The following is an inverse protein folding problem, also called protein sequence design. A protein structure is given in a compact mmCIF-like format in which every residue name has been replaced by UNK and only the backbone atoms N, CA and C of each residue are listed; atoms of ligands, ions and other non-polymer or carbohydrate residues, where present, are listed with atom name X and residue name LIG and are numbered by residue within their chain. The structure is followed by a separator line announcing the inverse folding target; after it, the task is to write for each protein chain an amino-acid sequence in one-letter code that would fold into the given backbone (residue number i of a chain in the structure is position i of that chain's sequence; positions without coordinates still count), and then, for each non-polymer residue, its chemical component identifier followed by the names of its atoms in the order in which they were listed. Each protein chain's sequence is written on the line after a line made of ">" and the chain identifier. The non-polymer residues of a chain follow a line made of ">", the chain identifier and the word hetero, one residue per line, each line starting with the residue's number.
data_IF_624281805960
#
_entry.id   IF_624281805960
#
_cell.length_a   1.000
_cell.length_b   1.000
_cell.length_c   1.000
_cell.angle_alpha   90.00
_cell.angle_beta   90.00
_cell.angle_gamma   90.00
#
_symmetry.space_group_name_H-M   'P 1'
#
loop_
_entity.id
_entity.type
_entity.pdbx_description
1 polymer ?
#
# COMPACT_ATOMS: atom_id res chain seq x y z
N UNK A 1 -19.61 -63.80 -60.15
CA UNK A 1 -19.44 -63.11 -60.76
C UNK A 1 -20.72 -62.09 -61.05
N UNK A 2 -21.06 -60.64 -60.79
CA UNK A 2 -19.76 -59.75 -60.38
C UNK A 2 -20.76 -58.64 -60.11
N UNK A 3 -21.28 -57.90 -58.95
CA UNK A 3 -21.84 -56.82 -58.02
C UNK A 3 -21.36 -55.61 -59.04
N UNK A 4 -22.37 -54.76 -59.46
CA UNK A 4 -22.16 -53.85 -60.04
C UNK A 4 -21.92 -52.74 -58.99
N UNK A 5 -21.32 -51.98 -58.64
CA UNK A 5 -21.35 -50.39 -57.73
C UNK A 5 -21.74 -49.26 -58.52
N UNK A 6 -22.85 -48.72 -57.91
CA UNK A 6 -23.08 -47.62 -58.77
C UNK A 6 -22.29 -46.11 -58.00
N UNK A 7 -21.50 -45.38 -58.98
CA UNK A 7 -20.83 -44.43 -58.23
C UNK A 7 -22.09 -43.01 -58.08
N UNK A 8 -22.16 -42.09 -57.32
CA UNK A 8 -23.23 -41.70 -57.48
C UNK A 8 -21.85 -40.26 -56.87
N UNK A 9 -22.15 -39.78 -58.07
CA UNK A 9 -21.20 -37.96 -58.17
C UNK A 9 -21.93 -36.58 -57.42
N UNK A 10 -20.96 -36.70 -56.21
CA UNK A 10 -21.26 -35.53 -55.58
C UNK A 10 -21.10 -34.09 -55.94
N UNK A 11 -22.40 -33.42 -56.04
CA UNK A 11 -21.92 -32.21 -56.48
C UNK A 11 -21.55 -30.99 -55.52
N UNK A 12 -20.54 -30.75 -55.74
CA UNK A 12 -20.09 -29.49 -54.24
C UNK A 12 -20.97 -28.28 -54.90
N UNK A 13 -22.12 -28.17 -54.36
CA UNK A 13 -22.73 -26.68 -53.98
C UNK A 13 -21.97 -25.68 -53.32
N UNK A 14 -21.58 -24.81 -54.02
CA UNK A 14 -20.93 -23.47 -53.74
C UNK A 14 -22.31 -22.58 -52.59
N UNK A 15 -21.99 -22.71 -51.39
CA UNK A 15 -22.61 -21.58 -50.85
C UNK A 15 -22.19 -20.20 -51.22
N UNK A 16 -23.35 -19.46 -51.95
CA UNK A 16 -23.78 -18.30 -52.45
C UNK A 16 -23.99 -17.54 -50.74
N UNK A 17 -23.07 -16.87 -50.24
CA UNK A 17 -22.70 -15.63 -49.12
C UNK A 17 -24.22 -15.12 -49.51
N UNK A 18 -24.78 -14.61 -48.42
CA UNK A 18 -25.90 -13.88 -48.45
C UNK A 18 -25.58 -12.32 -48.07
N UNK A 19 -25.87 -11.94 -49.18
CA UNK A 19 -25.02 -10.22 -48.68
C UNK A 19 -25.82 -9.32 -47.58
N UNK A 20 -26.80 -9.69 -47.06
CA UNK A 20 -27.27 -9.16 -45.82
C UNK A 20 -26.52 -9.54 -44.42
N UNK A 21 -26.01 -10.76 -44.77
CA UNK A 21 -25.37 -11.61 -43.67
C UNK A 21 -23.84 -10.48 -43.68
N UNK A 22 -23.20 -10.61 -44.45
CA UNK A 22 -21.98 -9.59 -44.58
C UNK A 22 -22.43 -8.38 -44.45
N UNK A 23 -23.51 -7.66 -44.53
CA UNK A 23 -23.47 -6.26 -43.86
C UNK A 23 -23.42 -6.04 -42.42
N UNK A 24 -24.76 -7.28 -42.05
CA UNK A 24 -24.64 -7.42 -40.46
C UNK A 24 -23.31 -8.00 -40.00
N UNK A 25 -22.83 -8.44 -40.47
CA UNK A 25 -21.35 -8.76 -39.71
C UNK A 25 -20.47 -7.63 -39.69
N UNK A 26 -20.20 -6.85 -40.93
CA UNK A 26 -19.43 -5.58 -40.93
C UNK A 26 -20.24 -4.48 -40.29
N UNK A 27 -21.09 -4.54 -40.23
CA UNK A 27 -21.77 -3.44 -38.89
C UNK A 27 -21.62 -4.38 -37.48
N UNK A 28 -22.32 -4.79 -37.01
CA UNK A 28 -21.44 -5.65 -35.71
C UNK A 28 -19.94 -5.56 -35.68
N UNK A 29 -18.68 -5.63 -36.52
CA UNK A 29 -17.70 -5.26 -36.16
C UNK A 29 -17.12 -4.13 -35.93
N UNK A 30 -17.72 -3.05 -36.59
CA UNK A 30 -17.65 -1.58 -36.74
C UNK A 30 -18.02 -1.17 -34.96
N UNK A 31 -19.10 -1.66 -34.49
CA UNK A 31 -19.36 -1.53 -33.27
C UNK A 31 -18.78 -2.37 -32.20
N UNK A 32 -18.05 -3.80 -32.59
CA UNK A 32 -17.57 -4.06 -31.15
C UNK A 32 -16.31 -3.71 -31.43
N UNK A 33 -15.40 -2.99 -32.36
CA UNK A 33 -14.04 -2.58 -32.26
C UNK A 33 -13.84 -1.56 -31.03
N UNK A 34 -14.74 -0.13 -31.17
CA UNK A 34 -14.14 0.74 -30.17
C UNK A 34 -14.08 0.04 -28.59
N UNK A 35 -15.04 -1.07 -28.62
CA UNK A 35 -15.65 -1.72 -27.19
C UNK A 35 -14.25 -2.33 -27.39
N UNK A 36 -13.70 -3.29 -28.40
CA UNK A 36 -12.60 -4.15 -28.01
C UNK A 36 -11.26 -3.36 -27.29
N UNK A 37 -10.79 -2.11 -27.62
CA UNK A 37 -9.98 -1.16 -27.85
C UNK A 37 -9.90 -0.61 -26.36
N UNK A 38 -10.80 -0.12 -26.21
CA UNK A 38 -11.64 0.61 -24.83
C UNK A 38 -11.31 -0.75 -23.23
N UNK A 39 -11.85 -2.36 -24.09
CA UNK A 39 -11.89 -3.08 -23.16
C UNK A 39 -10.46 -3.33 -22.97
N UNK A 40 -9.36 -3.46 -24.30
CA UNK A 40 -8.25 -3.57 -23.58
C UNK A 40 -7.54 -2.86 -22.76
N UNK A 41 -7.51 -1.47 -22.98
CA UNK A 41 -6.99 -0.32 -22.43
C UNK A 41 -7.46 -0.68 -20.72
N UNK A 42 -8.50 -0.84 -20.33
CA UNK A 42 -8.91 -1.03 -19.04
C UNK A 42 -8.40 -2.17 -18.55
N UNK A 43 -8.34 -3.27 -19.13
CA UNK A 43 -7.68 -4.87 -18.79
C UNK A 43 -5.89 -4.40 -18.22
N UNK A 44 -5.13 -3.83 -19.81
CA UNK A 44 -4.43 -3.70 -19.07
C UNK A 44 -3.88 -2.17 -18.31
N UNK A 45 -4.52 -1.48 -17.89
CA UNK A 45 -4.72 -0.40 -16.74
C UNK A 45 -5.01 -0.82 -15.53
N UNK A 46 -5.76 -1.58 -15.61
CA UNK A 46 -6.11 -3.02 -13.97
C UNK A 46 -5.29 -3.63 -13.69
N UNK A 47 -3.94 -4.20 -14.89
CA UNK A 47 -3.28 -4.78 -14.65
C UNK A 47 -1.93 -4.06 -14.31
N UNK A 48 -1.89 -3.01 -14.98
CA UNK A 48 -0.43 -2.02 -14.36
C UNK A 48 -1.10 -1.29 -13.28
N UNK A 49 -2.33 -0.89 -12.45
CA UNK A 49 -2.37 -0.34 -11.32
C UNK A 49 -1.88 -1.09 -10.02
N UNK A 50 -1.18 -0.26 -9.46
CA UNK A 50 -0.41 -0.33 -8.04
C UNK A 50 1.23 -0.71 -8.66
N UNK A 51 1.64 -0.62 -9.62
CA UNK A 51 2.97 -0.18 -10.09
C UNK A 51 3.20 1.25 -9.86
N UNK A 52 4.17 1.21 -9.02
CA UNK A 52 4.54 3.03 -8.59
C UNK A 52 5.26 3.24 -10.07
N UNK A 53 4.67 4.82 -10.44
CA UNK A 53 5.85 5.59 -11.69
C UNK A 53 7.07 5.45 -11.01
N UNK A 54 7.86 4.27 -11.39
CA UNK A 54 9.59 4.45 -11.53
C UNK A 54 10.17 5.46 -11.90
N UNK A 55 10.11 6.86 -11.41
CA UNK A 55 10.79 7.53 -12.02
C UNK A 55 12.20 6.94 -11.94
N UNK A 56 12.97 7.43 -12.25
CA UNK A 56 15.05 7.32 -12.45
C UNK A 56 15.57 7.53 -11.12
N UNK A 57 14.92 7.44 -9.99
CA UNK A 57 15.25 8.21 -8.79
C UNK A 57 16.35 7.24 -8.27
N UNK A 58 16.38 5.89 -8.59
CA UNK A 58 17.18 5.25 -8.23
C UNK A 58 18.47 4.37 -9.82
N UNK A 59 17.89 5.00 -10.41
CA UNK A 59 18.98 4.75 -12.05
C UNK A 59 20.29 4.66 -11.31
N UNK A 60 20.95 3.50 -11.63
CA UNK A 60 22.23 3.46 -11.28
C UNK A 60 22.76 2.65 -9.64
N UNK A 61 21.43 2.94 -9.06
CA UNK A 61 21.45 2.52 -7.36
C UNK A 61 21.20 1.38 -7.37
N UNK A 62 20.83 0.43 -6.26
CA UNK A 62 20.21 -0.80 -5.35
C UNK A 62 21.04 -1.58 -6.49
N UNK A 63 22.71 -1.44 -6.58
CA UNK A 63 23.47 -2.80 -7.08
C UNK A 63 24.47 -3.02 -6.29
N UNK A 64 24.33 -4.32 -5.75
CA UNK A 64 23.13 -5.39 -6.38
C UNK A 64 21.83 -5.47 -5.85
N UNK A 65 20.86 -6.08 -6.60
CA UNK A 65 19.60 -5.95 -6.86
C UNK A 65 19.46 -7.10 -5.44
N UNK A 66 18.17 -7.00 -4.83
CA UNK A 66 17.30 -7.96 -3.87
C UNK A 66 16.64 -8.91 -4.67
N UNK A 67 16.78 -10.07 -4.58
CA UNK A 67 16.22 -10.64 -5.50
C UNK A 67 15.01 -11.80 -4.38
N UNK A 68 14.29 -12.23 -5.50
CA UNK A 68 12.67 -13.03 -5.08
C UNK A 68 13.66 -14.37 -4.02
N UNK A 69 14.97 -14.44 -4.87
CA UNK A 69 14.95 -15.88 -3.97
C UNK A 69 15.72 -15.21 -2.35
N UNK A 70 15.99 -14.22 -2.43
CA UNK A 70 16.27 -13.54 -0.81
C UNK A 70 15.45 -13.03 -0.20
N UNK A 71 14.34 -13.03 -0.62
CA UNK A 71 12.89 -12.31 -0.16
C UNK A 71 12.49 -13.77 0.57
N UNK A 72 12.28 -14.87 -0.18
CA UNK A 72 12.18 -16.64 0.32
C UNK A 72 12.62 -16.71 1.09
N UNK A 73 14.35 -16.44 1.12
CA UNK A 73 15.47 -17.05 1.83
C UNK A 73 15.22 -16.40 3.89
N UNK A 74 14.93 -15.15 3.58
CA UNK A 74 14.61 -14.29 4.54
C UNK A 74 13.47 -14.53 5.46
N UNK A 75 12.17 -14.69 4.31
CA UNK A 75 11.01 -14.90 5.44
C UNK A 75 11.14 -16.12 5.68
N UNK A 76 12.03 -17.04 5.10
CA UNK A 76 12.09 -18.94 5.52
C UNK A 76 13.24 -18.75 7.02
N UNK A 77 13.71 -17.72 6.82
CA UNK A 77 14.69 -17.69 8.32
C UNK A 77 13.77 -17.05 9.32
N UNK A 78 13.46 -16.23 9.16
CA UNK A 78 12.55 -15.53 10.39
C UNK A 78 11.36 -16.19 10.95
N UNK A 79 10.83 -17.09 9.80
CA UNK A 79 9.73 -17.68 10.60
C UNK A 79 9.93 -19.07 11.18
N UNK A 80 11.36 -19.48 11.10
CA UNK A 80 12.02 -20.67 11.94
C UNK A 80 12.54 -19.93 13.39
N UNK A 81 12.52 -18.51 13.66
CA UNK A 81 12.85 -18.09 15.04
C UNK A 81 11.77 -18.73 15.73
N UNK A 82 12.29 -18.65 17.06
CA UNK A 82 11.61 -19.24 18.37
C UNK A 82 10.31 -17.77 18.36
N UNK A 83 9.07 -18.19 18.90
CA UNK A 83 8.49 -17.26 19.24
C UNK A 83 7.97 -16.44 17.88
N UNK A 84 7.88 -16.80 16.82
CA UNK A 84 7.61 -15.98 16.01
C UNK A 84 6.40 -16.46 14.81
N UNK A 85 5.26 -15.99 15.39
CA UNK A 85 3.81 -16.82 14.73
C UNK A 85 3.88 -16.95 12.96
N UNK A 86 3.56 -16.12 13.02
CA UNK A 86 3.66 -15.21 11.24
C UNK A 86 5.13 -14.52 11.20
N UNK A 87 5.17 -14.44 9.77
CA UNK A 87 6.23 -13.72 9.30
C UNK A 87 5.70 -13.15 7.76
N UNK A 88 6.35 -12.24 6.82
CA UNK A 88 6.04 -11.41 5.95
C UNK A 88 7.34 -10.80 5.15
N UNK A 89 7.29 -10.63 4.15
CA UNK A 89 8.73 -10.10 3.78
C UNK A 89 8.29 -9.24 2.21
N UNK A 90 8.65 -7.85 2.28
CA UNK A 90 8.57 -6.85 1.45
C UNK A 90 9.28 -6.02 0.58
N UNK A 91 9.67 -6.24 -0.38
CA UNK A 91 10.36 -5.20 -1.12
C UNK A 91 9.48 -4.40 -1.98
N UNK A 92 9.60 -2.91 -1.63
CA UNK A 92 8.54 -1.55 -2.02
C UNK A 92 9.65 -0.39 -1.97
N UNK A 93 10.00 -0.31 -3.73
CA UNK A 93 10.30 1.17 -3.75
C UNK A 93 11.84 1.72 -2.87
N UNK A 94 12.38 0.40 -2.95
CA UNK A 94 13.99 0.36 -2.16
C UNK A 94 14.09 0.50 -0.39
N UNK A 95 12.92 0.27 0.01
CA UNK A 95 12.39 -0.70 1.12
C UNK A 95 12.40 -1.60 1.21
N UNK A 96 13.50 -3.10 1.93
CA UNK A 96 12.61 -3.90 2.62
C UNK A 96 12.12 -3.48 3.64
N UNK A 97 10.99 -4.19 4.03
CA UNK A 97 10.31 -4.60 4.90
C UNK A 97 9.51 -5.86 5.62
N UNK A 98 10.25 -5.47 6.63
CA UNK A 98 10.18 -7.36 7.49
C UNK A 98 8.86 -7.00 8.25
N UNK A 99 7.91 -8.44 8.13
CA UNK A 99 7.07 -8.18 9.37
C UNK A 99 7.51 -9.56 10.18
N UNK A 100 7.05 -9.66 11.71
CA UNK A 100 6.90 -11.12 12.20
C UNK A 100 6.13 -10.46 13.73
N UNK A 101 5.06 -11.28 13.31
CA UNK A 101 3.83 -11.76 13.77
C UNK A 101 4.45 -12.18 15.39
N UNK A 102 4.63 -12.00 16.58
CA UNK A 102 5.42 -12.89 17.64
C UNK A 102 3.62 -12.96 18.97
N UNK A 103 4.66 -13.96 19.20
CA UNK A 103 3.24 -14.39 20.32
C UNK A 103 2.52 -13.33 21.27
N UNK A 104 1.26 -13.49 22.02
CA UNK A 104 0.71 -12.76 22.96
C UNK A 104 1.48 -11.79 23.55
N UNK A 105 2.03 -12.43 24.48
CA UNK A 105 2.23 -12.38 25.91
C UNK A 105 3.70 -11.95 25.66
N UNK A 106 4.43 -11.21 24.94
CA UNK A 106 5.61 -10.91 24.60
C UNK A 106 4.94 -9.23 25.21
N UNK A 107 6.63 -8.92 26.35
CA UNK A 107 6.30 -7.38 26.33
C UNK A 107 7.46 -6.80 25.81
N UNK A 108 7.41 -4.94 25.76
CA UNK A 108 8.22 -4.29 25.01
C UNK A 108 10.04 -4.62 24.98
N UNK A 109 9.95 -4.84 25.91
CA UNK A 109 12.12 -5.52 25.94
C UNK A 109 11.88 -7.25 24.91
N UNK A 110 11.09 -7.98 24.98
CA UNK A 110 10.86 -8.90 24.51
C UNK A 110 10.93 -8.65 23.07
N UNK A 111 9.81 -8.04 22.50
CA UNK A 111 9.88 -7.81 21.35
C UNK A 111 11.13 -6.20 20.47
N UNK A 112 11.40 -5.78 21.52
CA UNK A 112 12.64 -5.30 21.17
C UNK A 112 14.41 -6.54 20.56
N UNK A 113 14.43 -6.89 21.62
CA UNK A 113 14.96 -8.26 21.34
C UNK A 113 14.96 -9.02 20.47
N UNK A 114 13.74 -9.17 20.10
CA UNK A 114 13.18 -9.95 18.89
C UNK A 114 13.56 -9.26 17.68
N UNK A 115 13.36 -8.28 17.30
CA UNK A 115 13.40 -7.16 16.44
C UNK A 115 15.19 -7.34 15.82
N UNK A 116 15.68 -7.46 17.37
CA UNK A 116 17.12 -8.06 16.57
C UNK A 116 17.89 -9.13 16.42
N UNK A 117 16.90 -9.96 16.61
CA UNK A 117 17.13 -11.43 16.27
C UNK A 117 17.13 -11.37 14.33
N UNK A 118 15.59 -10.85 14.43
CA UNK A 118 15.21 -10.99 13.12
C UNK A 118 15.99 -9.66 11.81
N UNK A 119 16.88 -8.59 12.53
CA UNK A 119 17.55 -7.86 11.74
C UNK A 119 19.06 -8.64 11.86
N UNK A 120 19.50 -9.92 12.49
CA UNK A 120 20.76 -10.72 12.74
C UNK A 120 19.96 -11.99 11.45
N UNK A 121 19.10 -12.45 11.38
CA UNK A 121 18.80 -12.78 10.21
C UNK A 121 18.07 -12.48 8.91
N UNK A 122 17.78 -11.17 8.82
CA UNK A 122 18.01 -10.68 7.58
C UNK A 122 19.51 -10.67 6.86
N UNK A 123 20.31 -10.16 8.38
CA UNK A 123 21.91 -9.82 7.88
C UNK A 123 22.61 -11.17 7.38
N UNK A 124 22.37 -12.42 8.07
CA UNK A 124 23.12 -13.77 7.30
C UNK A 124 22.72 -14.36 5.91
N UNK A 125 21.72 -13.04 5.10
CA UNK A 125 21.46 -13.44 4.11
C UNK A 125 21.81 -12.33 3.16
N UNK A 126 21.56 -10.86 3.46
CA UNK A 126 21.84 -9.82 3.15
C UNK A 126 22.94 -9.10 3.82
N UNK A 127 24.45 -9.06 3.42
CA UNK A 127 25.37 -8.06 3.79
C UNK A 127 25.00 -6.45 4.33
N UNK A 128 25.24 -6.37 5.76
CA UNK A 128 24.64 -4.78 5.94
C UNK A 128 25.29 -3.76 5.03
N UNK A 129 26.53 -3.98 5.35
CA UNK A 129 27.63 -2.85 4.26
C UNK A 129 27.17 -3.13 2.98
N UNK A 130 26.86 -4.22 2.42
CA UNK A 130 26.58 -3.86 0.64
C UNK A 130 25.08 -3.38 0.16
N UNK A 131 24.41 -3.83 1.14
CA UNK A 131 22.52 -3.77 0.60
C UNK A 131 21.58 -2.35 1.65
N UNK A 132 22.70 -2.26 2.16
CA UNK A 132 21.98 -1.11 3.16
C UNK A 132 22.54 0.12 4.21
N UNK A 133 23.89 0.42 3.52
CA UNK A 133 24.85 1.05 3.31
C UNK A 133 24.84 2.33 2.33
N UNK A 134 25.05 3.26 2.41
CA UNK A 134 24.81 4.16 1.03
C UNK A 134 26.74 4.56 0.79
N UNK A 135 26.83 4.57 -0.16
CA UNK A 135 28.70 5.02 -0.65
C UNK A 135 28.33 6.23 -0.71
N UNK A 136 29.50 6.58 -1.49
CA UNK A 136 30.02 8.47 -2.23
C UNK A 136 28.77 8.36 -3.28
N UNK A 137 28.88 6.71 -3.94
CA UNK A 137 28.48 7.20 -5.29
C UNK A 137 26.94 6.52 -5.59
N UNK A 138 26.57 5.71 -4.70
CA UNK A 138 25.47 5.00 -4.65
C UNK A 138 24.21 4.65 -3.25
N UNK A 139 22.95 5.25 -3.59
CA UNK A 139 22.36 5.08 -2.81
C UNK A 139 21.53 3.59 -2.39
N UNK A 140 21.83 2.84 -1.10
CA UNK A 140 21.39 1.59 -1.16
C UNK A 140 20.04 1.51 -0.28
N UNK A 141 19.81 0.16 0.25
CA UNK A 141 17.92 0.26 0.52
C UNK A 141 17.69 0.47 1.63
N UNK A 142 17.01 0.45 2.27
CA UNK A 142 16.49 1.01 3.49
C UNK A 142 15.91 -0.26 4.09
N UNK A 143 16.10 -0.40 5.48
CA UNK A 143 15.49 -2.16 5.81
C UNK A 143 14.89 -1.66 7.29
N UNK A 144 13.44 -2.26 7.35
CA UNK A 144 12.51 -1.92 8.26
C UNK A 144 11.74 -2.98 8.85
N UNK A 145 12.10 -3.34 9.98
CA UNK A 145 12.05 -4.55 10.64
C UNK A 145 10.56 -4.11 11.63
N UNK A 146 9.38 -4.81 11.54
CA UNK A 146 8.11 -4.61 12.49
C UNK A 146 8.22 -5.77 12.87
N UNK A 147 8.00 -5.70 14.45
CA UNK A 147 7.82 -6.88 15.38
C UNK A 147 6.55 -6.44 15.85
N UNK A 148 5.79 -7.14 16.25
CA UNK A 148 4.60 -6.73 17.35
C UNK A 148 3.29 -8.15 17.48
N UNK A 149 3.12 -8.05 18.14
CA UNK A 149 1.65 -9.34 18.73
C UNK A 149 0.52 -8.82 17.76
N UNK A 150 -0.14 -9.71 17.34
CA UNK A 150 -1.40 -9.19 16.93
C UNK A 150 -2.56 -9.91 18.13
N UNK A 151 -2.65 -9.32 19.12
CA UNK A 151 -3.92 -9.71 19.79
C UNK A 151 -4.92 -9.41 19.34
N UNK A 152 -5.98 -10.14 19.71
CA UNK A 152 -7.19 -10.17 18.74
C UNK A 152 -8.06 -8.52 19.25
N UNK A 153 -7.31 -8.01 20.18
CA UNK A 153 -8.09 -6.66 20.79
C UNK A 153 -6.55 -5.75 20.60
N UNK A 154 -6.57 -4.78 19.53
CA UNK A 154 -5.76 -4.07 19.45
C UNK A 154 -5.32 -2.49 20.76
N UNK A 155 -6.53 -2.61 21.11
CA UNK A 155 -6.52 -1.31 22.12
C UNK A 155 -6.36 -2.29 23.46
N UNK A 156 -5.95 -3.29 23.54
CA UNK A 156 -5.30 -3.73 25.17
C UNK A 156 -4.01 -3.35 25.39
N UNK A 157 -3.85 -3.31 26.65
CA UNK A 157 -2.38 -2.61 27.36
C UNK A 157 -1.26 -3.36 26.80
N UNK A 158 -1.87 -4.50 26.56
CA UNK A 158 -0.76 -5.77 26.17
C UNK A 158 0.01 -5.48 24.54
N UNK A 159 -0.98 -4.58 24.00
CA UNK A 159 -0.25 -5.05 22.57
C UNK A 159 1.05 -4.06 22.07
N UNK A 160 1.69 -4.43 21.68
CA UNK A 160 3.11 -4.19 21.75
C UNK A 160 3.81 -3.93 20.08
N UNK A 161 4.08 -3.15 19.94
CA UNK A 161 4.68 -3.11 17.87
C UNK A 161 6.00 -2.07 18.98
N UNK A 162 7.16 -2.68 17.76
CA UNK A 162 8.28 -2.22 17.71
C UNK A 162 8.90 -2.16 16.32
N UNK A 163 9.30 -1.07 16.01
CA UNK A 163 9.56 -0.94 14.58
C UNK A 163 10.97 0.07 14.62
N UNK A 164 12.27 -1.14 14.30
CA UNK A 164 13.61 -0.98 13.71
C UNK A 164 13.85 -0.50 12.27
N UNK A 165 14.41 0.19 12.46
CA UNK A 165 14.68 1.38 10.93
C UNK A 165 16.09 2.06 10.64
N UNK A 166 16.79 0.80 9.71
CA UNK A 166 18.32 1.35 9.12
C UNK A 166 17.71 1.83 7.70
N UNK A 167 18.05 3.03 7.44
CA UNK A 167 18.29 4.06 6.78
C UNK A 167 19.65 3.58 5.81
N UNK A 168 19.93 3.76 4.39
CA UNK A 168 20.59 3.57 3.59
C UNK A 168 22.12 4.93 4.18
N UNK A 169 21.48 5.70 4.70
CA UNK A 169 22.31 7.05 4.87
C UNK A 169 22.11 6.90 6.77
N UNK A 170 21.97 6.44 7.58
CA UNK A 170 21.98 6.04 8.88
C UNK A 170 23.50 4.91 8.89
N UNK A 171 24.38 5.34 10.21
CA UNK A 171 25.59 4.62 10.71
C UNK A 171 24.67 2.94 11.46
N UNK A 172 24.13 3.69 12.08
CA UNK A 172 23.43 2.24 12.97
C UNK A 172 21.76 2.43 12.92
N UNK A 173 21.49 1.11 13.00
CA UNK A 173 19.44 1.27 13.05
C UNK A 173 18.90 1.68 14.11
N UNK A 174 18.27 2.35 14.19
CA UNK A 174 16.99 3.21 15.40
C UNK A 174 16.05 2.02 15.68
N UNK A 175 15.65 2.04 17.05
CA UNK A 175 14.08 1.27 17.60
C UNK A 175 13.58 2.32 17.65
N UNK A 176 12.21 1.76 17.44
CA UNK A 176 11.33 2.62 18.15
C UNK A 176 10.27 2.22 18.83
N UNK A 177 9.47 1.78 20.04
CA UNK A 177 8.10 1.55 20.29
C UNK A 177 7.13 2.40 20.04
N UNK A 178 6.39 1.52 19.26
CA UNK A 178 5.16 1.98 18.37
C UNK A 178 3.79 2.60 19.19
N UNK A 179 4.00 1.17 19.85
CA UNK A 179 2.76 0.70 20.77
C UNK A 179 2.49 1.74 21.88
N UNK A 180 4.07 2.83 22.62
CA UNK A 180 3.70 4.04 23.46
C UNK A 180 3.62 5.32 23.26
N UNK A 181 2.94 5.92 23.70
CA UNK A 181 2.75 7.68 22.88
C UNK A 181 4.36 7.92 23.48
N UNK A 182 5.01 8.82 22.02
CA UNK A 182 6.33 9.24 22.97
C UNK A 182 6.08 10.54 23.61
N UNK A 183 5.09 11.26 23.93
CA UNK A 183 4.55 12.05 24.64
C UNK A 183 3.15 11.52 25.04
N UNK A 184 3.34 11.25 26.56
CA UNK A 184 2.12 10.80 26.94
C UNK A 184 0.81 11.81 27.35
N UNK A 185 1.55 12.91 27.80
CA UNK A 185 0.73 13.87 27.94
C UNK A 185 -0.13 14.71 27.38
N UNK A 186 0.45 14.95 25.88
CA UNK A 186 -0.16 15.21 24.66
C UNK A 186 -1.10 14.46 23.78
N UNK A 187 -0.64 12.85 23.92
CA UNK A 187 -1.23 12.13 23.91
C UNK A 187 -2.57 11.85 24.44
N UNK A 188 -2.60 12.43 25.70
CA UNK A 188 -4.10 12.18 26.59
C UNK A 188 -4.78 13.18 26.06
N UNK A 189 -4.19 14.73 26.21
CA UNK A 189 -4.77 15.99 25.78
C UNK A 189 -5.49 15.96 24.59
N UNK A 190 -4.99 15.20 23.45
CA UNK A 190 -5.40 14.78 22.18
C UNK A 190 -6.61 13.89 22.23
N UNK A 191 -6.31 12.97 22.86
CA UNK A 191 -7.71 12.07 23.58
C UNK A 191 -8.87 13.07 24.36
N UNK A 192 -8.90 13.79 24.81
CA UNK A 192 -9.65 14.47 25.84
C UNK A 192 -10.54 15.59 25.18
N UNK A 193 -9.43 16.44 23.86
CA UNK A 193 -10.08 17.30 22.90
C UNK A 193 -10.91 16.47 21.83
N UNK A 194 -11.05 15.58 21.73
CA UNK A 194 -11.44 14.74 20.42
C UNK A 194 -12.59 14.28 21.10
N UNK A 195 -12.91 13.87 22.29
CA UNK A 195 -14.04 13.03 23.37
C UNK A 195 -14.86 14.39 23.48
N UNK A 196 -14.01 15.87 23.86
CA UNK A 196 -14.91 16.88 23.88
C UNK A 196 -15.58 17.59 22.58
N UNK A 197 -15.36 17.29 21.95
CA UNK A 197 -15.76 17.32 20.41
C UNK A 197 -16.34 16.69 19.60
N UNK A 198 -16.63 15.68 19.94
CA UNK A 198 -18.05 14.29 19.93
C UNK A 198 -19.11 14.32 21.42
N UNK A 199 -18.88 14.82 22.05
CA UNK A 199 -19.83 14.84 23.27
C UNK A 199 -19.25 15.93 23.76
N UNK A 200 -19.64 17.38 23.30
CA UNK A 200 -19.90 18.98 24.38
C UNK A 200 -20.42 18.57 25.06
N UNK A 201 -19.58 18.43 25.85
CA UNK A 201 -20.04 19.16 27.91
C UNK A 201 -20.65 20.37 27.85
N UNK A 202 -22.24 20.58 28.28
CA UNK A 202 -22.40 21.96 28.58
C UNK A 202 -21.50 22.17 29.36
N UNK A 203 -20.82 22.76 29.23
CA UNK A 203 -20.25 24.04 30.47
C UNK A 203 -21.22 25.25 31.40
N UNK A 204 -21.21 25.05 32.48
CA UNK A 204 -21.96 26.09 33.25
C UNK A 204 -22.05 27.28 33.36
N UNK A 205 -21.37 27.81 32.24
CA UNK A 205 -21.21 29.19 32.02
C UNK A 205 -21.56 29.56 30.49
N UNK A 206 -22.73 29.06 30.01
CA UNK A 206 -23.19 29.97 28.89
C UNK A 206 -24.23 30.26 28.84
N UNK A 207 -24.18 31.13 29.47
CA UNK A 207 -24.94 32.72 29.67
C UNK A 207 -24.47 34.01 28.68
N UNK A 208 -24.20 33.56 27.49
CA UNK A 208 -22.99 34.04 26.41
C UNK A 208 -23.15 33.70 24.99
N UNK A 209 -24.42 34.13 24.51
CA UNK A 209 -24.34 34.18 23.02
C UNK A 209 -24.10 33.30 21.92
N UNK A 210 -25.21 32.24 21.56
CA UNK A 210 -24.86 31.32 20.60
C UNK A 210 -24.57 32.09 19.10
N UNK A 211 -23.27 32.39 19.01
CA UNK A 211 -22.99 32.24 17.20
C UNK A 211 -23.13 30.98 17.11
N UNK A 212 -24.45 30.90 15.98
CA UNK A 212 -24.62 29.91 15.04
C UNK A 212 -23.23 30.07 14.08
N UNK A 213 -22.54 29.38 13.79
CA UNK A 213 -21.32 29.43 12.61
C UNK A 213 -22.20 29.53 11.54
N UNK A 214 -22.84 30.36 11.20
CA UNK A 214 -23.33 30.39 9.47
C UNK A 214 -22.34 30.28 8.41
N UNK A 215 -22.52 29.45 7.76
CA UNK A 215 -22.22 29.45 6.49
C UNK A 215 -20.68 29.98 5.91
N UNK A 216 -20.04 29.06 5.45
CA UNK A 216 -19.02 29.35 4.25
C UNK A 216 -19.85 29.14 2.88
N UNK A 217 -20.60 30.30 2.59
CA UNK A 217 -21.21 30.58 1.47
C UNK A 217 -20.25 31.39 0.63
N UNK A 218 -20.05 31.10 -0.47
CA UNK A 218 -18.89 32.05 -1.29
C UNK A 218 -19.25 33.39 -1.94
N UNK A 219 -18.23 33.91 -1.17
CA UNK A 219 -17.96 35.11 -1.89
C UNK A 219 -18.70 35.83 -3.12
N UNK A 220 -19.73 36.50 -3.44
CA UNK A 220 -20.27 36.91 -4.51
C UNK A 220 -19.93 38.63 -4.11
N UNK A 221 -19.17 39.41 -5.27
CA UNK A 221 -18.84 40.71 -5.32
C UNK A 221 -20.54 41.91 -5.23
N UNK A 222 -20.11 43.02 -4.74
CA UNK A 222 -20.42 43.93 -5.39
C UNK A 222 -21.42 45.13 -5.30
N UNK A 223 -20.96 46.14 -4.95
CA UNK A 223 -21.77 47.48 -5.17
C UNK A 223 -22.12 48.28 -3.91
N UNK A 224 -20.80 49.22 -3.25
CA UNK A 224 -21.26 50.81 -3.38
C UNK A 224 -22.36 51.40 -2.58
N UNK A 225 -22.49 52.08 -1.92
CA UNK A 225 -21.88 53.37 -1.19
C UNK A 225 -22.44 53.58 0.07
N UNK A 226 -21.40 54.54 0.79
CA UNK A 226 -21.24 55.88 0.78
C UNK A 226 -21.99 56.76 1.33
N UNK A 227 -21.11 57.60 2.56
CA UNK A 227 -21.49 58.43 3.39
C UNK A 227 -21.69 57.86 4.77
N UNK A 228 -21.70 58.93 5.53
CA UNK A 228 -20.66 60.06 5.85
C UNK A 228 -20.62 60.16 7.63
N UNK A 229 -19.32 60.67 7.64
CA UNK A 229 -18.77 61.56 9.03
C UNK A 229 -19.50 61.97 10.54
N UNK A 230 -18.81 61.39 11.22
CA UNK A 230 -18.67 62.13 12.38
C UNK A 230 -19.46 63.48 12.72
N UNK A 231 -19.45 63.90 13.95
CA UNK A 231 -18.78 64.02 15.42
C UNK A 231 -19.83 64.29 16.31
#
# INVERSE_FOLDING_TARGET
>A
MTRKKSTKKRTNKKRSVNKANVILVVGLIIIALPFLIIGWIVISASLDTGTPILGERYKGDLDPAITKSDITSIESKIKSIDGVEKSSVELATATLRVYADVEDGYTAEQAEQKANEVFDSVLSVLDLNTYFSQTETKKMYDLEIHVYNLSKNRDSDDFVYVIMTKTSGMDTASTQLVSEPIDAELAQQLRDDVENRNNPKPTADDDGDMTVGTDEIEATEESTEGSEDTE
#
